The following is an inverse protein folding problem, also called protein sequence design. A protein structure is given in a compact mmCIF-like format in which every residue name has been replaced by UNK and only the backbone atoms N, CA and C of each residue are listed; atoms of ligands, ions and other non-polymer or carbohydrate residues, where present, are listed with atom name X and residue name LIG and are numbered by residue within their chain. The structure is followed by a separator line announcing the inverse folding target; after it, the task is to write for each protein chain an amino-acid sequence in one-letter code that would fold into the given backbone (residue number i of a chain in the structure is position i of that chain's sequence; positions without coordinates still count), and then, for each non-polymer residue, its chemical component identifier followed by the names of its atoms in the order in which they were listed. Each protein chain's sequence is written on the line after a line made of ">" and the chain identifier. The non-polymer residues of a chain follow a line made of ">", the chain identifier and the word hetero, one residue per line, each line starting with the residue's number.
data_IF_492653136501
#
_entry.id   IF_492653136501
#
_cell.length_a   1.000
_cell.length_b   1.000
_cell.length_c   1.000
_cell.angle_alpha   90.00
_cell.angle_beta   90.00
_cell.angle_gamma   90.00
#
_symmetry.space_group_name_H-M   'P 1'
#
loop_
_entity.id
_entity.type
_entity.pdbx_description
1 polymer ?
#
# COMPACT_ATOMS: atom_id res chain seq x y z
N UNK A 1 26.22 -8.11 -23.91
CA UNK A 1 25.22 -7.57 -23.62
C UNK A 1 24.84 -8.05 -22.20
N UNK A 2 25.20 -7.48 -21.45
CA UNK A 2 24.41 -7.49 -19.69
C UNK A 2 22.89 -7.15 -20.27
N UNK A 3 22.23 -7.89 -19.66
CA UNK A 3 20.48 -8.09 -20.00
C UNK A 3 20.18 -6.51 -18.89
N UNK A 4 19.93 -6.09 -19.07
CA UNK A 4 19.21 -4.86 -18.14
C UNK A 4 17.80 -6.02 -17.20
N UNK A 5 18.03 -6.42 -16.32
CA UNK A 5 16.77 -6.69 -15.09
C UNK A 5 16.31 -5.69 -14.92
N UNK A 6 15.39 -5.44 -15.26
CA UNK A 6 14.19 -4.54 -15.16
C UNK A 6 12.66 -5.70 -14.07
N UNK A 7 13.18 -5.71 -12.80
CA UNK A 7 11.82 -6.59 -12.34
C UNK A 7 10.92 -5.43 -12.37
N UNK A 8 9.59 -6.96 -12.57
CA UNK A 8 8.03 -6.40 -12.83
C UNK A 8 7.32 -6.68 -11.76
N UNK A 9 6.39 -6.88 -11.71
CA UNK A 9 5.14 -7.29 -11.11
C UNK A 9 3.33 -7.22 -11.56
N UNK A 10 2.58 -8.47 -11.64
CA UNK A 10 2.04 -8.05 -11.97
C UNK A 10 0.49 -8.57 -10.90
N UNK A 11 -0.71 -8.00 -10.98
CA UNK A 11 -1.62 -8.30 -9.56
C UNK A 11 -2.63 -8.41 -10.30
N UNK A 12 -3.65 -9.50 -9.86
CA UNK A 12 -4.63 -9.57 -10.31
C UNK A 12 -6.20 -9.72 -9.24
N UNK A 13 -7.04 -9.87 -9.48
CA UNK A 13 -8.14 -10.12 -8.01
C UNK A 13 -9.34 -9.69 -8.69
N UNK A 14 -10.23 -10.79 -8.36
CA UNK A 14 -11.99 -10.42 -8.47
C UNK A 14 -12.49 -9.07 -8.74
N UNK A 15 -12.05 -7.91 -8.24
CA UNK A 15 -11.89 -6.94 -7.87
C UNK A 15 -11.32 -5.90 -8.94
N UNK A 16 -10.26 -6.92 -9.33
CA UNK A 16 -9.83 -5.87 -10.68
C UNK A 16 -9.13 -6.29 -11.74
N UNK A 17 -10.34 -6.63 -12.74
CA UNK A 17 -10.67 -7.02 -14.25
C UNK A 17 -9.30 -7.34 -15.04
N UNK A 18 -8.63 -5.80 -14.90
CA UNK A 18 -8.10 -5.58 -16.10
C UNK A 18 -6.18 -6.10 -15.59
N UNK A 19 -6.63 -5.80 -14.19
CA UNK A 19 -5.20 -6.29 -13.48
C UNK A 19 -4.37 -5.17 -13.41
N UNK A 20 -3.41 -5.10 -12.62
CA UNK A 20 -2.63 -3.68 -12.18
C UNK A 20 -0.39 -4.34 -12.30
N UNK A 21 -0.45 -3.65 -13.63
CA UNK A 21 1.44 -3.79 -13.64
C UNK A 21 2.09 -2.49 -12.66
N UNK A 22 2.63 -3.53 -11.91
CA UNK A 22 4.05 -2.98 -11.29
C UNK A 22 5.52 -2.65 -11.97
N UNK A 23 5.56 -1.55 -12.69
CA UNK A 23 7.15 -1.34 -13.13
C UNK A 23 8.22 -0.28 -12.37
N UNK A 24 9.35 -0.78 -11.92
CA UNK A 24 9.76 0.48 -11.42
C UNK A 24 9.61 1.98 -12.11
N UNK A 25 9.86 1.49 -13.56
CA UNK A 25 9.96 3.31 -14.13
C UNK A 25 10.96 3.73 -14.23
N UNK A 26 11.19 5.00 -14.97
CA UNK A 26 12.45 5.98 -15.17
C UNK A 26 12.58 7.04 -13.92
N UNK A 27 14.11 6.38 -13.59
CA UNK A 27 14.49 7.64 -12.01
C UNK A 27 15.17 7.18 -11.49
N UNK A 28 15.63 7.70 -10.49
CA UNK A 28 16.54 7.27 -9.38
C UNK A 28 15.70 6.24 -8.29
N UNK A 29 16.47 5.36 -8.37
CA UNK A 29 15.91 4.17 -7.51
C UNK A 29 16.51 4.19 -6.47
N UNK A 30 16.20 3.56 -4.95
CA UNK A 30 16.72 4.03 -3.71
C UNK A 30 16.23 2.76 -3.10
N UNK A 31 17.44 1.85 -2.04
CA UNK A 31 17.05 1.04 -1.55
C UNK A 31 16.60 1.47 -0.02
N UNK A 32 16.16 2.47 0.40
CA UNK A 32 15.44 3.06 1.02
C UNK A 32 14.12 3.24 1.08
N UNK A 33 13.22 2.34 0.98
CA UNK A 33 11.72 2.47 0.59
C UNK A 33 11.02 3.26 1.39
N UNK A 34 9.90 3.86 1.31
CA UNK A 34 9.02 4.77 1.92
C UNK A 34 8.08 4.44 2.77
N UNK A 35 7.87 2.59 2.24
CA UNK A 35 6.94 1.64 3.09
C UNK A 35 7.67 1.48 3.95
N UNK A 36 9.37 1.19 4.66
CA UNK A 36 10.34 0.09 4.51
C UNK A 36 10.82 0.72 5.70
N UNK A 37 10.71 2.20 6.17
CA UNK A 37 11.37 3.08 7.33
C UNK A 37 10.41 2.54 8.23
N UNK A 38 11.23 2.67 9.30
CA UNK A 38 10.75 2.32 11.01
C UNK A 38 9.69 3.63 11.05
N UNK A 39 8.43 2.82 11.55
CA UNK A 39 7.33 3.99 12.28
C UNK A 39 7.74 5.75 12.37
N UNK A 40 7.07 6.65 12.41
CA UNK A 40 7.24 7.71 12.85
C UNK A 40 6.91 7.74 14.40
N UNK A 41 6.64 6.95 15.11
CA UNK A 41 6.00 6.66 16.39
C UNK A 41 7.12 6.01 17.28
N UNK A 42 8.00 5.18 16.82
CA UNK A 42 9.43 4.54 17.14
C UNK A 42 10.36 5.39 17.01
N UNK A 43 10.62 6.09 15.89
CA UNK A 43 11.43 7.02 15.81
C UNK A 43 11.52 8.04 16.88
N UNK A 44 10.21 9.09 16.82
CA UNK A 44 10.09 10.19 18.11
C UNK A 44 10.09 9.38 19.43
N UNK A 45 9.60 8.15 19.73
CA UNK A 45 10.71 7.16 20.70
C UNK A 45 11.94 7.00 21.09
N UNK A 46 12.71 7.63 20.41
CA UNK A 46 14.24 7.49 20.35
C UNK A 46 14.71 6.12 19.71
N UNK A 47 13.69 5.32 18.82
CA UNK A 47 14.10 4.08 18.57
C UNK A 47 14.89 4.42 17.34
N UNK A 48 16.12 3.77 17.33
CA UNK A 48 17.17 3.44 15.89
C UNK A 48 16.64 2.34 14.89
N UNK A 49 16.60 2.70 13.46
CA UNK A 49 16.36 1.59 12.68
C UNK A 49 17.63 0.74 12.56
N UNK A 50 17.85 0.14 13.42
CA UNK A 50 19.32 -0.97 13.06
C UNK A 50 19.23 -1.71 12.06
N UNK A 51 18.23 -2.22 11.14
CA UNK A 51 18.38 -2.92 10.11
C UNK A 51 17.85 -1.97 8.68
N UNK A 52 18.31 -0.87 9.04
CA UNK A 52 18.46 0.33 7.65
C UNK A 52 19.39 -0.45 6.23
N UNK A 53 18.30 -0.31 5.09
CA UNK A 53 19.47 -1.16 4.16
C UNK A 53 20.38 0.13 3.51
N UNK A 54 21.86 -0.64 3.39
CA UNK A 54 22.86 -0.12 2.90
C UNK A 54 22.44 0.64 1.50
N UNK A 55 23.14 2.27 1.38
CA UNK A 55 23.22 2.58 0.11
C UNK A 55 23.53 1.19 -1.21
N UNK A 56 22.88 1.64 -2.02
CA UNK A 56 22.77 1.13 -3.20
C UNK A 56 24.37 1.61 -4.04
N UNK A 57 25.43 0.44 -4.05
CA UNK A 57 26.49 0.51 -4.18
C UNK A 57 26.10 0.13 -6.15
N UNK A 58 26.74 0.97 -7.08
CA UNK A 58 26.81 1.13 -8.32
C UNK A 58 27.37 -0.32 -9.09
N UNK A 59 26.93 -1.35 -8.50
CA UNK A 59 27.07 -2.50 -9.23
C UNK A 59 25.43 -3.22 -9.25
N UNK A 60 25.56 -3.79 -10.66
CA UNK A 60 24.19 -4.12 -11.09
C UNK A 60 23.08 -5.47 -10.56
N UNK A 61 24.28 -5.49 -9.49
CA UNK A 61 22.85 -6.39 -8.13
C UNK A 61 22.43 -4.94 -6.78
N UNK A 62 22.97 -4.08 -6.62
CA UNK A 62 22.48 -2.66 -6.24
C UNK A 62 22.03 -1.64 -6.95
N UNK A 63 21.79 -1.86 -8.29
CA UNK A 63 20.45 -1.38 -9.12
C UNK A 63 19.67 -1.90 -9.01
N UNK A 64 19.53 -3.54 -9.03
CA UNK A 64 18.16 -4.53 -8.78
C UNK A 64 17.89 -4.29 -7.65
N UNK A 65 18.81 -3.98 -6.29
CA UNK A 65 17.88 -4.02 -4.84
C UNK A 65 17.44 -2.51 -5.02
N UNK A 66 17.60 -1.78 -5.58
CA UNK A 66 17.03 -0.31 -5.71
C UNK A 66 15.63 -0.54 -6.70
N UNK A 67 15.68 -1.16 -7.68
CA UNK A 67 14.87 -1.43 -8.08
C UNK A 67 13.64 -2.25 -7.64
N UNK A 68 14.05 -3.29 -7.17
CA UNK A 68 13.14 -3.93 -6.34
C UNK A 68 12.83 -3.17 -4.92
N UNK A 69 13.42 -2.44 -4.37
CA UNK A 69 12.72 -1.81 -3.00
C UNK A 69 11.41 -0.48 -3.62
N UNK A 70 11.61 0.10 -5.01
CA UNK A 70 10.49 0.70 -5.65
C UNK A 70 9.54 -0.05 -5.90
N UNK A 71 9.86 -1.06 -6.27
CA UNK A 71 8.59 -1.90 -6.52
C UNK A 71 7.54 -2.23 -5.20
N UNK A 72 8.48 -2.63 -4.24
CA UNK A 72 7.50 -2.97 -2.90
C UNK A 72 7.46 -1.81 -2.11
N UNK A 73 7.67 -0.64 -2.73
CA UNK A 73 6.95 0.54 -2.20
C UNK A 73 5.56 0.59 -2.95
N UNK A 74 5.34 0.54 -4.05
CA UNK A 74 4.57 0.66 -5.49
C UNK A 74 3.14 -0.30 -4.64
N UNK A 75 3.79 -1.55 -4.74
CA UNK A 75 2.74 -2.90 -4.05
C UNK A 75 2.54 -2.15 -2.71
N UNK A 76 3.03 -1.88 -1.70
CA UNK A 76 2.37 -1.77 -0.47
C UNK A 76 1.75 -0.62 -0.11
N UNK A 77 1.69 0.72 -0.88
CA UNK A 77 0.88 1.97 -0.69
C UNK A 77 -0.39 1.16 -1.89
N UNK A 78 0.23 0.60 -3.14
CA UNK A 78 -1.44 -0.04 -3.60
C UNK A 78 -2.21 -1.00 -2.78
N UNK A 79 -1.84 -1.70 -2.02
CA UNK A 79 -2.67 -2.89 -1.21
C UNK A 79 -3.57 -1.79 -0.13
N UNK A 80 -2.31 -1.06 0.65
CA UNK A 80 -3.04 0.16 1.72
C UNK A 80 -3.98 0.33 1.25
N UNK A 81 -3.97 1.10 0.50
CA UNK A 81 -4.66 2.22 -0.08
C UNK A 81 -6.53 1.24 -0.65
N UNK A 82 -6.73 0.02 -0.81
CA UNK A 82 -7.25 -0.54 -0.81
C UNK A 82 -8.22 -1.02 0.38
N UNK A 83 -7.15 -1.64 0.89
CA UNK A 83 -7.76 -1.88 2.56
C UNK A 83 -8.21 -0.96 3.11
N UNK A 84 -8.11 0.57 3.13
CA UNK A 84 -8.66 1.86 3.45
C UNK A 84 -10.15 2.44 3.10
N UNK A 85 -9.93 1.53 1.41
CA UNK A 85 -11.21 2.19 0.76
C UNK A 85 -12.09 0.85 1.00
N UNK A 86 -11.81 -0.15 1.34
CA UNK A 86 -12.70 -1.17 1.33
C UNK A 86 -13.28 -0.97 2.94
N UNK A 87 -12.36 -0.68 3.90
CA UNK A 87 -12.45 -0.15 5.20
C UNK A 87 -13.63 0.98 5.42
N UNK A 88 -13.25 2.13 4.64
CA UNK A 88 -14.55 3.11 4.64
C UNK A 88 -15.94 2.69 3.97
N UNK A 89 -15.75 1.88 2.78
CA UNK A 89 -16.84 1.34 1.95
C UNK A 89 -18.06 0.25 3.49
N UNK A 90 -17.25 -0.25 3.99
CA UNK A 90 -18.06 -1.30 5.67
C UNK A 90 -18.44 -0.22 6.35
N UNK A 91 -17.72 0.65 7.47
CA UNK A 91 -18.00 2.01 8.31
C UNK A 91 -19.25 3.04 6.98
N UNK A 92 -19.26 2.97 5.58
CA UNK A 92 -20.62 3.92 5.20
C UNK A 92 -22.05 3.04 5.51
N UNK A 93 -21.55 1.71 4.76
CA UNK A 93 -22.45 1.12 4.53
C UNK A 93 -23.21 0.66 6.06
N UNK A 94 -22.23 0.55 7.46
CA UNK A 94 -22.37 0.25 8.44
C UNK A 94 -23.23 1.30 9.07
N UNK A 95 -22.82 2.40 8.92
CA UNK A 95 -23.52 4.17 9.08
C UNK A 95 -24.82 4.04 8.43
N UNK A 96 -25.13 4.08 7.03
CA UNK A 96 -26.21 4.20 6.65
C UNK A 96 -27.28 2.83 7.45
N UNK A 97 -27.14 1.86 7.46
CA UNK A 97 -28.17 0.74 7.55
C UNK A 97 -28.33 1.20 9.19
N UNK A 98 -27.45 1.91 10.15
CA UNK A 98 -27.87 2.60 11.47
C UNK A 98 -28.97 3.37 11.36
N UNK A 99 -28.71 4.42 10.21
CA UNK A 99 -29.81 6.03 10.07
C UNK A 99 -30.78 5.59 9.92
N UNK A 100 -30.69 4.29 8.96
CA UNK A 100 -32.02 3.36 8.76
C UNK A 100 -32.78 2.57 9.07
N UNK A 101 -31.98 2.00 10.56
CA UNK A 101 -32.71 1.24 11.64
C UNK A 101 -33.52 2.07 12.53
N UNK A 102 -32.95 3.44 12.82
CA UNK A 102 -33.06 4.23 13.92
C UNK A 102 -34.04 5.03 13.19
N UNK A 103 -34.91 5.31 11.84
CA UNK A 103 -35.54 5.90 11.50
C UNK A 103 -37.50 4.81 11.39
N UNK A 104 -37.46 3.94 12.14
CA UNK A 104 -38.42 3.09 12.30
C UNK A 104 -39.36 3.10 13.15
N UNK A 105 -38.91 4.31 14.42
CA UNK A 105 -39.78 4.43 15.43
C UNK A 105 -40.71 5.16 16.06
N UNK A 106 -41.94 5.53 15.34
CA UNK A 106 -43.01 6.63 15.50
C UNK A 106 -43.91 6.33 14.44
N UNK A 107 -44.94 5.60 14.66
CA UNK A 107 -46.33 5.85 13.58
C UNK A 107 -47.04 4.56 14.20
N UNK A 108 -46.94 3.53 14.70
CA UNK A 108 -48.02 2.38 15.23
C UNK A 108 -48.21 2.13 16.69
N UNK A 109 -49.40 3.36 17.06
CA UNK A 109 -50.19 2.83 17.71
C UNK A 109 -51.39 4.26 17.70
N UNK A 110 -52.59 4.10 17.26
CA UNK A 110 -54.11 3.94 17.85
C UNK A 110 -55.23 3.56 16.91
N UNK A 111 -55.69 2.56 17.73
CA UNK A 111 -57.02 1.87 16.98
C UNK A 111 -58.24 2.93 16.89
#
# INVERSE_FOLDING_TARGET
>A
MTQDLIPTAHYESPSEPNGYDFIPGDGPHSTIGETTKISDIVINAGGQDRDTPSEAKNTPLGQLRARLTTIQDKINVFLTNKMKEEKNSKELKELEKKMLDEGVDEGSDNE
#
